data_IF_358545749792
#
_entry.id   IF_358545749792
#
_cell.length_a   1.000
_cell.length_b   1.000
_cell.length_c   1.000
_cell.angle_alpha   90.00
_cell.angle_beta   90.00
_cell.angle_gamma   90.00
#
_symmetry.space_group_name_H-M   'P 1'
#
loop_
_entity.id
_entity.type
_entity.pdbx_description
1 polymer ?
#
# COMPACT_ATOMS: atom_id res chain seq x y z
N UNK A 1 16.34 20.87 125.40
CA UNK A 1 15.23 21.47 126.51
C UNK A 1 14.48 22.68 125.00
N UNK A 2 13.43 22.33 124.69
CA UNK A 2 12.68 21.28 124.24
C UNK A 2 11.69 21.49 123.25
N UNK A 3 10.92 20.54 123.14
CA UNK A 3 10.59 19.57 123.28
C UNK A 3 10.37 18.42 121.72
N UNK A 4 10.20 17.44 121.98
CA UNK A 4 9.98 16.17 121.92
C UNK A 4 8.70 16.03 120.88
N UNK A 5 8.55 15.07 119.27
CA UNK A 5 7.28 14.23 118.95
C UNK A 5 7.44 13.67 117.54
N UNK A 6 8.08 12.28 117.42
CA UNK A 6 6.90 11.79 116.34
C UNK A 6 5.69 11.15 116.94
N UNK A 7 5.10 11.44 115.27
CA UNK A 7 4.05 10.49 114.73
C UNK A 7 4.40 9.38 113.61
N UNK A 8 4.46 8.11 113.65
CA UNK A 8 4.09 7.06 113.05
C UNK A 8 2.70 7.68 112.20
N UNK A 9 1.90 6.66 110.86
CA UNK A 9 1.04 7.28 110.68
C UNK A 9 1.31 6.63 109.06
N UNK A 10 0.29 5.39 109.10
CA UNK A 10 -0.01 4.50 107.40
C UNK A 10 -0.70 5.34 106.62
N UNK A 11 -0.68 4.69 105.22
CA UNK A 11 -1.61 4.81 104.40
C UNK A 11 -1.69 6.36 103.83
N UNK A 12 -2.19 6.45 102.37
CA UNK A 12 -3.06 6.01 100.98
C UNK A 12 -2.45 6.11 100.08
N UNK A 13 -2.96 4.59 98.84
CA UNK A 13 -3.01 4.85 97.56
C UNK A 13 -1.80 4.90 96.13
N UNK A 14 -1.51 4.68 95.44
CA UNK A 14 -1.36 5.06 94.42
C UNK A 14 -1.03 3.75 93.36
N UNK A 15 -2.43 3.15 92.73
CA UNK A 15 -2.18 2.30 91.75
C UNK A 15 -0.98 2.34 90.80
N UNK A 16 -0.49 1.26 90.32
CA UNK A 16 0.29 1.03 88.81
C UNK A 16 -0.13 -0.12 88.12
N UNK A 17 -0.72 0.13 86.74
CA UNK A 17 -1.25 -0.58 86.21
C UNK A 17 -0.25 -2.02 85.87
N UNK A 18 -1.11 -3.18 85.55
CA UNK A 18 -0.27 -4.46 85.06
C UNK A 18 -0.18 -3.95 83.19
N UNK A 19 1.68 -4.10 82.96
CA UNK A 19 1.76 -3.67 81.77
C UNK A 19 1.64 -4.76 80.75
N UNK A 20 0.17 -5.06 80.05
CA UNK A 20 -0.28 -6.15 79.57
C UNK A 20 1.00 -5.79 78.10
N UNK A 21 1.89 -6.73 78.13
CA UNK A 21 2.92 -6.84 77.24
C UNK A 21 2.56 -7.68 75.86
N UNK A 22 2.30 -6.52 74.73
CA UNK A 22 1.46 -6.57 73.90
C UNK A 22 2.11 -6.63 72.51
N UNK A 23 2.05 -7.55 71.92
CA UNK A 23 2.90 -8.63 71.03
C UNK A 23 3.45 -7.60 69.74
N UNK A 24 4.35 -6.73 69.81
CA UNK A 24 4.73 -5.65 68.55
C UNK A 24 5.53 -6.97 67.29
N UNK A 25 5.51 -8.26 67.39
CA UNK A 25 6.05 -9.17 66.28
C UNK A 25 4.88 -9.50 65.46
N UNK A 26 3.83 -8.87 65.46
CA UNK A 26 3.13 -9.11 64.38
C UNK A 26 3.09 -8.15 62.64
N UNK A 27 3.33 -6.88 63.52
CA UNK A 27 3.18 -5.33 62.73
C UNK A 27 4.66 -5.16 61.59
N UNK A 28 5.62 -5.80 62.21
CA UNK A 28 6.64 -5.82 61.63
C UNK A 28 6.50 -6.45 60.49
N UNK A 29 6.48 -8.10 60.57
CA UNK A 29 5.95 -8.76 59.25
C UNK A 29 4.95 -8.89 58.47
N UNK A 30 4.24 -7.96 58.32
CA UNK A 30 2.39 -7.28 57.64
C UNK A 30 3.27 -6.49 57.25
N UNK A 31 4.30 -5.74 57.66
CA UNK A 31 5.06 -4.39 56.85
C UNK A 31 6.18 -4.99 56.10
N UNK A 32 6.78 -6.01 56.26
CA UNK A 32 7.74 -6.47 54.60
C UNK A 32 6.84 -7.28 53.99
N UNK A 33 6.09 -8.28 54.38
CA UNK A 33 4.96 -8.56 53.29
C UNK A 33 4.31 -7.83 52.59
N UNK A 34 3.55 -6.62 53.05
CA UNK A 34 3.38 -5.81 52.37
C UNK A 34 4.30 -5.05 51.17
N UNK A 35 5.61 -4.99 51.45
CA UNK A 35 6.93 -4.24 50.96
C UNK A 35 7.17 -5.19 50.49
N UNK A 36 7.29 -6.41 50.00
CA UNK A 36 7.35 -7.84 49.03
C UNK A 36 6.67 -7.93 48.14
N UNK A 37 5.14 -7.83 48.18
CA UNK A 37 4.12 -7.96 47.43
C UNK A 37 4.06 -6.89 46.66
N UNK A 38 4.63 -4.92 46.83
CA UNK A 38 4.61 -3.78 46.12
C UNK A 38 5.81 -4.42 45.32
N UNK A 39 6.62 -4.50 45.50
CA UNK A 39 7.85 -4.01 44.96
C UNK A 39 7.82 -5.33 43.70
N UNK A 40 7.07 -6.88 43.98
CA UNK A 40 6.63 -7.41 43.17
C UNK A 40 5.53 -6.98 41.51
N UNK A 41 5.32 -5.83 42.62
CA UNK A 41 4.05 -5.23 41.35
C UNK A 41 4.69 -4.55 40.56
N UNK A 42 5.23 -3.53 41.25
CA UNK A 42 6.54 -2.38 40.83
C UNK A 42 7.16 -3.14 39.39
N UNK A 43 7.83 -4.16 39.91
CA UNK A 43 8.73 -4.84 38.91
C UNK A 43 7.79 -5.49 37.56
N UNK A 44 6.67 -6.00 37.90
CA UNK A 44 6.10 -7.00 37.28
C UNK A 44 5.10 -5.58 35.89
N UNK A 45 4.84 -4.60 36.57
CA UNK A 45 4.76 -3.37 35.74
C UNK A 45 5.71 -3.07 34.37
N UNK A 46 6.99 -2.41 35.25
CA UNK A 46 8.01 -2.20 34.84
C UNK A 46 8.45 -3.28 33.37
N UNK A 47 8.55 -4.52 33.93
CA UNK A 47 8.83 -5.45 32.81
C UNK A 47 7.47 -5.44 31.45
N UNK A 48 5.97 -4.99 31.87
CA UNK A 48 5.21 -4.75 30.83
C UNK A 48 5.50 -3.46 29.97
N UNK A 49 5.60 -2.31 30.63
CA UNK A 49 6.58 -1.27 29.86
C UNK A 49 7.76 -1.61 29.32
N UNK A 50 8.60 -2.69 29.41
CA UNK A 50 9.65 -2.81 28.47
C UNK A 50 9.29 -3.31 27.38
N UNK A 51 8.34 -4.31 27.33
CA UNK A 51 7.35 -5.18 26.85
C UNK A 51 6.48 -4.18 25.90
N UNK A 52 6.12 -3.47 26.27
CA UNK A 52 5.33 -2.11 25.29
C UNK A 52 6.05 -1.67 24.53
N UNK A 53 7.42 -1.08 25.37
CA UNK A 53 8.08 -0.15 24.40
C UNK A 53 9.13 -0.68 23.42
N UNK A 54 9.50 -2.03 23.90
CA UNK A 54 9.96 -3.32 22.60
C UNK A 54 8.95 -3.42 21.55
N UNK A 55 7.65 -3.91 21.77
CA UNK A 55 6.73 -4.14 20.79
C UNK A 55 6.41 -3.00 20.16
N UNK A 56 6.27 -1.28 20.33
CA UNK A 56 6.01 -0.48 19.89
C UNK A 56 7.30 0.00 18.80
N UNK A 57 8.60 0.03 19.20
CA UNK A 57 9.67 0.08 18.42
C UNK A 57 9.79 -0.81 17.55
N UNK A 58 9.27 -2.26 17.14
CA UNK A 58 9.54 -3.37 16.39
C UNK A 58 8.73 -3.06 15.30
N UNK A 59 7.38 -2.76 16.00
CA UNK A 59 6.24 -2.38 14.91
C UNK A 59 6.86 -1.00 14.46
N UNK A 60 7.12 -0.37 14.19
CA UNK A 60 7.55 1.12 13.96
C UNK A 60 8.67 0.64 12.96
N UNK A 61 9.84 -0.75 13.53
CA UNK A 61 10.91 -0.47 12.04
C UNK A 61 10.12 -1.59 11.14
N UNK A 62 9.16 -2.37 11.57
CA UNK A 62 8.37 -3.22 10.51
C UNK A 62 7.72 -2.63 9.42
N UNK A 63 6.98 -1.30 9.76
CA UNK A 63 6.16 -0.43 9.34
C UNK A 63 6.90 0.26 8.39
N UNK A 64 8.58 0.89 8.82
CA UNK A 64 9.55 1.78 8.09
C UNK A 64 9.64 0.85 6.88
N UNK A 65 9.63 -0.41 7.10
CA UNK A 65 10.53 -1.15 5.92
C UNK A 65 9.61 -1.39 4.96
N UNK A 66 8.10 -1.91 5.18
CA UNK A 66 7.04 -2.15 4.32
C UNK A 66 6.75 -0.64 3.65
N UNK A 67 7.01 0.46 3.94
CA UNK A 67 6.90 1.89 3.63
C UNK A 67 8.07 2.04 2.29
N UNK A 68 9.62 1.44 2.91
CA UNK A 68 10.44 1.40 1.90
C UNK A 68 10.25 0.33 0.79
N UNK A 69 9.77 -1.24 1.37
CA UNK A 69 9.57 -1.77 0.12
C UNK A 69 8.17 -1.58 -0.76
N UNK A 70 7.38 -1.15 -0.48
CA UNK A 70 6.52 -0.66 -1.21
C UNK A 70 6.61 0.94 -2.42
N UNK A 71 7.71 1.88 -1.58
CA UNK A 71 7.85 2.79 -2.82
C UNK A 71 8.98 2.24 -3.68
N UNK A 72 9.82 1.44 -3.19
CA UNK A 72 10.51 0.54 -4.41
C UNK A 72 9.29 -0.09 -5.86
N UNK A 73 8.90 -1.16 -4.89
CA UNK A 73 7.69 -1.63 -5.94
C UNK A 73 6.63 -0.51 -6.45
N UNK A 74 6.45 0.39 -6.07
CA UNK A 74 5.78 1.89 -7.00
C UNK A 74 6.58 2.38 -7.99
N UNK A 75 7.56 2.36 -7.44
CA UNK A 75 8.88 2.93 -8.26
C UNK A 75 8.62 1.92 -9.72
N UNK A 76 8.90 1.20 -9.71
CA UNK A 76 9.07 -0.14 -10.29
C UNK A 76 7.35 -0.52 -11.07
N UNK A 77 6.18 0.44 -10.60
CA UNK A 77 5.29 0.36 -11.68
C UNK A 77 4.35 -1.29 -10.98
N UNK A 78 4.66 -1.72 -10.16
CA UNK A 78 4.31 -3.30 -9.37
C UNK A 78 3.22 -2.87 -8.42
N UNK A 79 2.14 -2.10 -9.06
CA UNK A 79 1.24 -1.13 -8.42
C UNK A 79 0.35 -2.34 -6.86
N UNK A 80 0.23 -3.47 -7.54
CA UNK A 80 -0.70 -4.32 -6.78
C UNK A 80 0.25 -4.80 -5.76
N UNK A 81 1.22 -4.99 -5.77
CA UNK A 81 2.08 -5.52 -4.83
C UNK A 81 2.84 -4.47 -3.60
N UNK A 82 2.91 -2.77 -4.52
CA UNK A 82 3.14 -1.53 -3.29
C UNK A 82 1.81 -1.50 -2.54
N UNK A 83 0.59 -1.32 -3.40
CA UNK A 83 -0.54 -1.43 -2.04
C UNK A 83 -0.86 -2.51 -1.17
N UNK A 84 -0.23 -3.72 -1.65
CA UNK A 84 -0.31 -4.44 -0.12
C UNK A 84 0.50 -4.32 0.67
N UNK A 85 1.36 -4.26 0.78
CA UNK A 85 2.63 -3.73 1.27
C UNK A 85 2.68 -2.44 2.17
N UNK A 86 1.46 -1.05 1.28
CA UNK A 86 1.51 -0.08 2.04
C UNK A 86 -0.38 -0.75 2.89
N UNK A 87 -0.62 -1.68 2.77
CA UNK A 87 -1.63 -2.10 3.71
C UNK A 87 -1.13 -2.89 4.95
N UNK A 88 -0.49 -3.14 4.25
CA UNK A 88 -0.08 -3.94 5.96
C UNK A 88 0.66 -2.86 6.67
N UNK A 89 1.53 -1.81 6.15
CA UNK A 89 1.97 -0.76 7.16
C UNK A 89 1.27 0.14 7.38
N UNK A 90 -0.46 0.22 7.14
CA UNK A 90 -1.33 0.95 7.44
C UNK A 90 -2.20 0.02 8.87
N UNK A 91 -1.92 -1.27 8.99
CA UNK A 91 -2.42 -1.78 9.70
C UNK A 91 -1.46 -1.47 11.23
N UNK A 92 -0.34 -1.09 10.65
CA UNK A 92 0.77 -1.08 12.05
C UNK A 92 1.07 -0.08 12.23
N UNK A 93 0.50 1.61 11.68
CA UNK A 93 0.53 2.75 11.59
C UNK A 93 -0.19 3.09 12.88
N UNK A 94 0.69 3.74 13.66
CA UNK A 94 0.25 4.16 15.21
C UNK A 94 -0.48 6.18 14.89
N UNK A 95 0.55 6.66 14.14
CA UNK A 95 -0.46 8.03 13.90
C UNK A 95 -0.40 8.01 12.47
N UNK A 96 -0.68 9.13 12.04
CA UNK A 96 -1.04 10.04 10.46
C UNK A 96 -1.53 8.73 9.82
N UNK A 97 -1.72 8.94 8.61
CA UNK A 97 -2.47 8.89 7.28
C UNK A 97 -1.23 8.31 6.09
N UNK A 98 0.35 8.73 6.47
CA UNK A 98 1.07 8.00 5.13
C UNK A 98 0.89 6.94 4.51
N UNK A 99 0.43 5.81 5.33
CA UNK A 99 0.48 4.62 5.04
C UNK A 99 -0.94 4.11 3.65
N UNK A 100 -1.58 4.61 4.10
CA UNK A 100 -2.91 5.09 3.38
C UNK A 100 -2.94 5.87 1.95
N UNK A 101 -2.02 6.81 2.36
CA UNK A 101 -2.24 7.52 1.35
C UNK A 101 -0.95 7.09 0.13
N UNK A 102 -0.23 6.48 0.03
CA UNK A 102 0.48 5.89 -0.88
C UNK A 102 -0.29 4.58 -1.51
N UNK A 103 -0.57 3.83 -0.75
CA UNK A 103 -1.89 2.81 -1.20
C UNK A 103 -3.01 3.43 -2.07
N UNK A 104 -3.65 4.54 -1.66
CA UNK A 104 -4.79 5.35 -2.56
C UNK A 104 -3.72 5.73 -3.95
N UNK A 105 -2.79 6.34 -3.77
CA UNK A 105 -1.48 6.49 -4.98
C UNK A 105 -1.14 5.06 -5.37
N UNK A 106 -0.94 3.90 -5.45
CA UNK A 106 -0.86 3.06 -5.80
C UNK A 106 -2.18 2.52 -6.65
N UNK A 107 -3.12 2.46 -6.08
CA UNK A 107 -4.47 2.48 -6.65
C UNK A 107 -4.77 3.88 -7.70
N UNK A 108 -4.10 4.62 -7.69
CA UNK A 108 -4.61 5.93 -8.58
C UNK A 108 -3.49 5.69 -9.68
N UNK A 109 -2.64 5.48 -9.96
CA UNK A 109 -1.46 5.04 -10.16
C UNK A 109 -1.21 3.80 -11.25
N UNK A 110 -1.96 2.79 -10.78
CA UNK A 110 -2.35 1.57 -11.93
C UNK A 110 -3.43 1.95 -13.11
N UNK A 111 -4.08 3.01 -12.95
CA UNK A 111 -4.90 3.57 -13.98
C UNK A 111 -4.68 4.65 -14.55
N UNK A 112 -3.38 5.79 -14.06
CA UNK A 112 -3.15 7.12 -14.84
C UNK A 112 -1.48 7.10 -14.08
N UNK A 113 -0.69 6.67 -14.92
CA UNK A 113 0.67 6.88 -14.45
C UNK A 113 1.28 8.23 -14.14
N UNK A 114 0.67 9.22 -14.72
CA UNK A 114 0.66 10.60 -13.97
C UNK A 114 1.13 10.52 -13.06
N UNK A 115 -0.60 10.63 -11.96
CA UNK A 115 -0.13 10.05 -10.54
C UNK A 115 0.90 9.59 -9.86
N UNK A 116 1.83 9.56 -10.33
CA UNK A 116 3.38 8.50 -10.10
C UNK A 116 4.31 9.70 -9.83
N UNK A 117 3.91 11.04 -11.02
CA UNK A 117 5.03 12.20 -11.02
C UNK A 117 5.37 12.50 -9.91
N UNK A 118 4.78 13.34 -9.12
CA UNK A 118 5.13 13.82 -7.66
C UNK A 118 5.98 13.09 -6.97
N UNK A 119 5.73 11.92 -7.08
CA UNK A 119 6.19 10.16 -5.83
C UNK A 119 7.54 10.70 -6.24
N UNK A 120 8.09 10.45 -7.76
CA UNK A 120 9.02 9.93 -8.18
C UNK A 120 10.18 11.18 -8.18
N UNK A 121 9.26 12.24 -8.00
CA UNK A 121 10.23 14.02 -7.97
C UNK A 121 10.06 13.73 -6.08
N UNK A 122 9.65 13.42 -5.38
CA UNK A 122 9.47 13.72 -3.95
C UNK A 122 10.95 12.78 -3.63
N UNK A 123 10.81 11.04 -4.13
CA UNK A 123 11.78 9.76 -3.90
C UNK A 123 12.93 9.93 -4.48
N UNK A 124 13.04 10.92 -5.67
CA UNK A 124 14.49 11.01 -6.42
C UNK A 124 14.83 9.37 -6.90
N UNK A 125 14.12 9.02 -7.09
CA UNK A 125 13.98 6.60 -7.69
C UNK A 125 13.60 7.22 -9.21
N UNK A 126 14.23 6.61 -9.83
CA UNK A 126 13.90 5.95 -11.26
C UNK A 126 13.78 7.31 -12.49
N UNK A 127 15.08 7.69 -12.24
CA UNK A 127 15.39 9.13 -13.48
C UNK A 127 14.91 8.63 -14.87
N UNK A 128 14.97 7.48 -15.16
CA UNK A 128 14.32 7.14 -16.82
C UNK A 128 12.90 6.91 -16.73
N UNK A 129 12.75 6.53 -15.64
CA UNK A 129 10.70 6.76 -15.82
C UNK A 129 10.01 8.04 -15.66
N UNK A 130 10.77 8.67 -15.01
CA UNK A 130 10.01 10.21 -14.48
C UNK A 130 10.40 10.93 -16.67
N UNK A 131 11.90 10.57 -16.68
CA UNK A 131 11.51 11.39 -18.22
C UNK A 131 11.31 10.85 -18.91
N UNK A 132 11.01 9.27 -18.71
CA UNK A 132 9.65 9.07 -20.29
C UNK A 132 8.23 9.33 -20.03
N UNK A 133 7.70 9.77 -18.48
CA UNK A 133 6.90 10.70 -18.55
C UNK A 133 7.03 11.74 -19.23
N UNK A 134 7.78 12.11 -18.79
CA UNK A 134 8.20 13.72 -19.23
C UNK A 134 8.15 14.30 -20.75
N UNK A 135 8.67 12.96 -21.43
CA UNK A 135 8.78 13.02 -22.78
C UNK A 135 7.14 12.64 -23.81
N UNK A 136 6.42 11.51 -23.01
CA UNK A 136 5.47 11.30 -23.41
C UNK A 136 4.11 12.56 -23.02
N UNK A 137 4.15 13.32 -22.07
CA UNK A 137 3.54 14.48 -21.99
C UNK A 137 4.20 15.70 -23.13
N UNK A 138 5.09 15.47 -24.10
CA UNK A 138 5.36 16.59 -24.79
C UNK A 138 4.49 17.14 -25.81
N UNK A 139 3.12 16.22 -26.43
CA UNK A 139 2.37 16.25 -27.27
C UNK A 139 2.85 16.55 -28.58
N UNK A 140 3.55 15.33 -28.87
CA UNK A 140 4.09 15.32 -29.84
C UNK A 140 4.44 13.66 -30.51
N UNK A 141 3.67 13.13 -31.49
CA UNK A 141 3.16 12.20 -31.78
C UNK A 141 4.54 11.67 -32.25
N UNK A 142 4.87 9.94 -31.61
CA UNK A 142 6.10 9.80 -32.34
C UNK A 142 5.85 8.06 -31.79
N UNK A 143 5.55 7.99 -33.00
CA UNK A 143 4.79 6.28 -32.98
C UNK A 143 6.40 5.19 -32.87
N UNK A 144 7.24 5.63 -33.18
CA UNK A 144 8.54 4.96 -33.07
C UNK A 144 9.16 4.49 -31.45
N UNK A 145 9.32 5.43 -31.21
CA UNK A 145 9.19 5.58 -29.35
C UNK A 145 8.14 4.83 -28.81
N UNK A 146 7.07 4.98 -28.96
CA UNK A 146 5.43 4.57 -28.69
C UNK A 146 5.85 2.96 -28.75
N UNK A 147 6.22 2.59 -29.87
CA UNK A 147 6.30 1.30 -30.13
C UNK A 147 7.83 0.75 -29.36
N UNK A 148 8.77 1.79 -29.52
CA UNK A 148 9.84 1.13 -28.35
C UNK A 148 9.17 0.39 -27.01
N UNK A 149 8.50 2.12 -26.32
CA UNK A 149 8.12 1.65 -25.04
C UNK A 149 7.27 0.59 -24.69
N UNK A 150 6.07 0.30 -25.55
CA UNK A 150 5.42 -0.79 -25.66
C UNK A 150 6.31 -2.07 -25.20
N UNK A 151 7.19 -2.14 -26.19
CA UNK A 151 8.23 -3.32 -26.34
C UNK A 151 9.00 -3.93 -24.84
N UNK A 152 9.43 -2.41 -24.22
CA UNK A 152 10.10 -2.69 -23.07
C UNK A 152 8.81 -2.71 -21.60
N UNK A 153 8.00 -3.15 -22.02
CA UNK A 153 6.82 -3.12 -21.36
C UNK A 153 6.04 -1.89 -20.21
N UNK A 154 6.28 -0.76 -20.89
CA UNK A 154 6.24 0.66 -20.84
C UNK A 154 4.55 1.00 -21.32
N UNK A 155 3.94 0.04 -21.78
CA UNK A 155 2.47 0.44 -22.46
C UNK A 155 1.29 1.27 -21.71
N UNK A 156 1.90 2.08 -20.50
CA UNK A 156 0.97 2.87 -19.63
C UNK A 156 1.43 4.30 -19.67
N UNK A 157 3.01 4.12 -20.04
CA UNK A 157 3.47 5.86 -20.74
C UNK A 157 3.21 5.97 -22.66
N UNK A 158 3.12 4.68 -23.32
CA UNK A 158 2.94 4.88 -24.49
C UNK A 158 1.25 5.54 -24.66
N UNK A 159 0.49 4.94 -23.90
CA UNK A 159 -0.92 5.23 -23.95
C UNK A 159 -1.23 6.72 -23.80
N UNK A 160 -0.10 7.83 -23.30
CA UNK A 160 -0.62 8.88 -23.04
C UNK A 160 -0.20 9.61 -24.16
N UNK A 161 0.90 9.00 -25.04
CA UNK A 161 1.23 10.04 -26.28
C UNK A 161 0.58 9.23 -27.71
N UNK A 162 0.08 8.26 -27.07
CA UNK A 162 -0.87 7.42 -28.46
C UNK A 162 -2.36 7.87 -28.27
N UNK A 163 -2.97 8.42 -26.98
CA UNK A 163 -4.00 9.35 -27.25
C UNK A 163 -4.08 10.45 -27.53
N UNK A 164 -3.20 11.16 -28.05
CA UNK A 164 -2.65 12.29 -28.78
C UNK A 164 -2.64 12.01 -29.98
N UNK A 165 -1.71 11.14 -30.39
CA UNK A 165 -1.42 10.94 -32.00
C UNK A 165 -3.22 10.43 -32.35
N UNK A 166 -3.61 9.64 -31.34
CA UNK A 166 -4.82 8.58 -32.32
C UNK A 166 -5.80 9.74 -32.25
N UNK A 167 -6.02 11.02 -32.03
CA UNK A 167 -6.89 12.63 -31.57
C UNK A 167 -6.30 13.04 -32.43
N UNK A 168 -5.11 13.33 -32.71
CA UNK A 168 -4.84 14.67 -34.31
C UNK A 168 -4.73 14.08 -35.42
N UNK A 169 -3.82 13.29 -35.47
CA UNK A 169 -3.18 12.36 -36.45
C UNK A 169 -4.33 11.74 -37.62
N UNK A 170 -5.12 10.94 -36.68
CA UNK A 170 -6.31 9.73 -36.63
C UNK A 170 -6.03 8.88 -37.80
N UNK A 171 -4.56 8.35 -37.93
CA UNK A 171 -4.08 7.37 -38.48
C UNK A 171 -4.43 5.78 -38.36
N UNK A 172 -4.32 5.31 -39.04
CA UNK A 172 -3.98 3.42 -38.63
C UNK A 172 -3.26 2.96 -37.64
N UNK A 173 -2.26 3.34 -38.04
CA UNK A 173 -1.16 3.14 -36.75
C UNK A 173 -0.95 3.78 -35.56
N UNK A 174 -1.49 5.00 -35.10
CA UNK A 174 -1.84 5.11 -34.08
C UNK A 174 -3.03 4.72 -33.49
N UNK A 175 -4.05 4.57 -34.17
CA UNK A 175 -5.09 3.43 -33.38
C UNK A 175 -4.59 2.02 -33.03
N UNK A 176 -4.18 1.51 -34.02
CA UNK A 176 -3.39 0.54 -34.02
C UNK A 176 -2.38 0.04 -32.94
N UNK A 177 -1.57 0.74 -32.33
CA UNK A 177 -0.53 0.80 -31.48
C UNK A 177 -1.22 1.42 -29.73
N UNK A 178 -2.12 2.49 -30.39
CA UNK A 178 -3.23 2.54 -28.92
C UNK A 178 -3.54 0.90 -28.35
N UNK A 179 -4.60 0.52 -29.12
CA UNK A 179 -5.12 -0.87 -29.24
C UNK A 179 -3.69 -1.80 -28.71
N UNK A 180 -3.21 -2.02 -29.53
CA UNK A 180 -1.72 -2.77 -28.34
C UNK A 180 -1.73 -2.61 -26.91
N UNK A 181 -1.00 -1.43 -26.96
CA UNK A 181 -0.61 -0.72 -26.09
C UNK A 181 -1.79 -1.24 -24.66
N UNK A 182 -3.02 -0.95 -24.92
CA UNK A 182 -4.42 -0.65 -23.74
C UNK A 182 -4.69 -2.50 -23.39
N UNK A 183 -4.32 -3.37 -25.31
CA UNK A 183 -4.65 -4.59 -24.79
C UNK A 183 -3.25 -5.55 -23.76
N UNK A 184 -2.12 -4.87 -23.72
CA UNK A 184 -0.67 -5.01 -22.95
C UNK A 184 -1.26 -4.45 -21.60
N UNK A 185 -1.62 -3.51 -21.39
CA UNK A 185 -1.87 -3.29 -20.23
C UNK A 185 -3.01 -3.95 -19.58
N UNK A 186 -3.90 -5.00 -20.06
CA UNK A 186 -5.11 -5.62 -20.00
C UNK A 186 -4.14 -7.04 -19.12
N UNK A 187 -3.55 -7.44 -19.84
CA UNK A 187 -2.46 -8.81 -19.70
C UNK A 187 -1.32 -8.58 -18.30
N UNK A 188 -0.82 -7.68 -18.74
CA UNK A 188 0.18 -7.26 -17.17
C UNK A 188 -0.21 -7.40 -15.80
N UNK A 189 0.31 -8.50 -14.73
CA UNK A 189 0.24 -8.70 -13.84
C UNK A 189 -0.10 -7.66 -12.52
N UNK A 190 0.85 -6.39 -12.81
CA UNK A 190 1.30 -5.41 -11.96
C UNK A 190 0.11 -4.36 -11.43
N UNK A 191 -1.02 -4.85 -12.59
CA UNK A 191 -2.10 -3.23 -12.43
C UNK A 191 -3.29 -4.49 -11.72
N UNK A 192 -4.29 -3.76 -11.05
CA UNK A 192 -5.25 -4.48 -10.36
C UNK A 192 -6.04 -5.28 -11.63
N UNK A 193 -6.88 -6.78 -10.99
CA UNK A 193 -7.48 -7.58 -11.53
C UNK A 193 -8.96 -6.71 -12.26
N UNK A 194 -9.60 -5.92 -11.34
CA UNK A 194 -10.60 -5.21 -11.73
C UNK A 194 -10.19 -3.88 -12.65
N UNK A 195 -9.16 -3.75 -12.99
CA UNK A 195 -8.89 -2.75 -14.19
C UNK A 195 -8.93 -2.99 -16.02
N UNK A 196 -8.58 -4.63 -15.42
CA UNK A 196 -8.03 -5.64 -16.52
C UNK A 196 -9.58 -5.31 -17.66
N UNK A 197 -10.60 -5.51 -17.41
CA UNK A 197 -11.80 -5.66 -18.30
C UNK A 197 -11.75 -4.26 -19.00
N UNK A 198 -11.45 -2.73 -18.02
CA UNK A 198 -11.74 -1.48 -19.05
C UNK A 198 -10.91 -1.26 -20.07
N UNK A 199 -9.71 -2.14 -19.88
CA UNK A 199 -8.04 -1.66 -20.80
C UNK A 199 -8.56 -2.96 -21.81
N UNK A 200 -9.24 -3.95 -21.92
CA UNK A 200 -9.63 -4.69 -22.63
C UNK A 200 -10.63 -4.12 -23.61
N UNK A 201 -11.84 -3.41 -23.27
CA UNK A 201 -12.68 -2.88 -23.68
C UNK A 201 -12.16 -1.09 -24.56
N UNK A 202 -11.62 -0.40 -23.86
CA UNK A 202 -10.65 0.54 -24.71
C UNK A 202 -9.93 -0.37 -25.92
N UNK A 203 -9.49 -1.44 -26.16
CA UNK A 203 -8.30 -1.95 -26.87
C UNK A 203 -9.68 -2.35 -27.98
N UNK A 204 -10.29 -3.24 -27.67
CA UNK A 204 -11.44 -3.01 -28.69
C UNK A 204 -11.90 -2.23 -29.79
N UNK A 205 -12.37 -1.02 -29.12
CA UNK A 205 -13.13 -0.15 -29.57
C UNK A 205 -12.00 0.52 -30.18
N UNK A 206 -11.02 0.65 -29.59
CA UNK A 206 -9.78 1.49 -30.59
C UNK A 206 -9.19 0.35 -31.55
N UNK A 207 -9.23 -0.76 -31.30
CA UNK A 207 -9.07 -1.67 -33.25
C UNK A 207 -10.18 -1.54 -33.78
N UNK A 208 -11.38 -1.19 -33.51
CA UNK A 208 -12.60 -0.86 -34.31
C UNK A 208 -12.09 -0.01 -35.05
N UNK A 209 -11.40 0.89 -34.64
CA UNK A 209 -11.61 2.44 -35.52
C UNK A 209 -10.26 2.59 -36.56
N UNK A 210 -9.47 1.55 -36.05
CA UNK A 210 -7.95 0.87 -36.68
C UNK A 210 -8.40 0.48 -38.08
N UNK A 211 -9.42 -0.31 -37.92
CA UNK A 211 -10.09 -1.24 -39.11
C UNK A 211 -11.39 -0.21 -39.70
N UNK A 212 -11.85 0.50 -39.55
CA UNK A 212 -12.11 1.44 -40.14
C UNK A 212 -11.37 2.50 -41.53
N UNK A 213 -9.97 2.82 -40.53
CA UNK A 213 -9.14 2.95 -42.02
C UNK A 213 -8.60 2.11 -42.73
N UNK A 214 -8.51 1.13 -42.19
CA UNK A 214 -7.85 -0.33 -42.83
C UNK A 214 -8.90 -1.66 -42.49
N UNK A 215 -9.46 -1.63 -43.20
CA UNK A 215 -10.47 -2.85 -43.43
C UNK A 215 -9.32 -4.22 -43.97
N UNK A 216 -8.35 -4.17 -44.20
CA UNK A 216 -7.60 -5.26 -45.08
C UNK A 216 -6.89 -5.42 -44.09
N UNK A 217 -6.56 -4.84 -43.07
CA UNK A 217 -5.47 -5.23 -41.83
C UNK A 217 -5.92 -6.90 -41.26
N UNK A 218 -5.19 -7.65 -41.26
CA UNK A 218 -5.50 -8.90 -41.15
C UNK A 218 -4.96 -8.80 -39.50
N UNK A 219 -4.10 -7.99 -39.29
CA UNK A 219 -3.16 -7.34 -37.64
C UNK A 219 -4.13 -7.24 -36.99
N UNK A 220 -5.17 -6.31 -37.39
CA UNK A 220 -6.11 -5.83 -37.02
C UNK A 220 -7.54 -6.68 -36.35
N UNK A 221 -7.52 -6.88 -37.61
CA UNK A 221 -8.87 -7.97 -37.26
C UNK A 221 -8.52 -9.17 -36.65
N UNK A 222 -7.33 -10.02 -36.41
CA UNK A 222 -6.27 -10.86 -35.34
C UNK A 222 -6.58 -10.45 -33.56
N UNK A 223 -6.18 -9.06 -33.57
CA UNK A 223 -6.34 -8.68 -32.33
C UNK A 223 -8.06 -7.98 -32.28
N UNK A 224 -8.57 -7.70 -32.79
CA UNK A 224 -10.31 -7.72 -32.62
C UNK A 224 -10.98 -9.26 -31.97
N UNK A 225 -10.13 -10.28 -32.53
CA UNK A 225 -10.88 -11.55 -32.33
C UNK A 225 -10.27 -11.94 -30.44
N UNK A 226 -8.62 -11.32 -30.96
CA UNK A 226 -8.10 -11.66 -29.20
C UNK A 226 -8.82 -10.99 -27.95
N UNK A 227 -9.12 -9.50 -28.47
CA UNK A 227 -9.78 -9.05 -27.25
C UNK A 227 -11.12 -8.86 -27.20
N UNK A 228 -11.74 -9.72 -28.48
CA UNK A 228 -13.20 -10.59 -27.72
C UNK A 228 -13.80 -11.59 -26.93
N UNK A 229 -12.53 -12.80 -27.57
CA UNK A 229 -12.41 -13.24 -26.50
C UNK A 229 -12.05 -13.72 -25.09
N UNK A 230 -10.98 -12.19 -25.01
CA UNK A 230 -10.95 -11.84 -23.24
C UNK A 230 -11.98 -11.17 -23.17
N UNK A 231 -12.89 -10.82 -23.36
CA UNK A 231 -14.23 -10.18 -23.18
C UNK A 231 -15.25 -11.15 -23.21
N UNK A 232 -15.04 -12.41 -23.52
CA UNK A 232 -16.19 -13.35 -23.50
C UNK A 232 -17.24 -12.75 -24.17
N UNK A 233 -17.56 -12.36 -25.28
CA UNK A 233 -18.06 -12.14 -26.40
C UNK A 233 -18.06 -12.71 -27.87
N UNK A 234 -18.75 -14.22 -27.68
CA UNK A 234 -18.59 -15.05 -28.79
C UNK A 234 -19.02 -14.71 -29.95
N UNK A 235 -20.24 -13.86 -30.45
CA UNK A 235 -20.86 -13.13 -31.70
C UNK A 235 -20.14 -12.18 -32.27
N UNK A 236 -18.83 -11.21 -31.98
CA UNK A 236 -17.72 -11.09 -32.06
C UNK A 236 -17.12 -11.51 -32.41
N UNK A 237 -16.45 -12.38 -31.63
CA UNK A 237 -15.54 -13.28 -31.99
C UNK A 237 -15.79 -14.17 -33.23
N UNK A 238 -16.87 -14.56 -33.81
CA UNK A 238 -17.43 -15.10 -34.84
C UNK A 238 -17.83 -14.19 -35.84
N UNK A 239 -18.22 -12.85 -35.42
CA UNK A 239 -17.91 -11.85 -36.49
C UNK A 239 -16.74 -11.64 -37.35
N UNK A 240 -15.67 -11.46 -36.39
CA UNK A 240 -14.35 -11.04 -36.99
C UNK A 240 -13.71 -11.91 -37.75
N UNK A 241 -13.79 -13.31 -37.21
CA UNK A 241 -12.98 -14.61 -37.99
C UNK A 241 -13.54 -14.87 -39.35
N UNK A 242 -14.74 -14.41 -39.10
CA UNK A 242 -15.67 -14.57 -40.65
C UNK A 242 -15.05 -13.42 -41.67
N UNK A 243 -14.74 -12.27 -41.13
CA UNK A 243 -14.52 -11.13 -41.82
C UNK A 243 -12.69 -11.39 -42.24
N UNK A 244 -11.86 -12.08 -41.39
CA UNK A 244 -10.58 -12.98 -41.56
C UNK A 244 -10.71 -13.72 -42.82
N UNK A 245 -11.62 -14.84 -42.48
CA UNK A 245 -11.36 -15.89 -43.44
C UNK A 245 -12.17 -15.19 -44.43
N UNK A 246 -12.68 -14.23 -44.97
CA UNK A 246 -13.25 -13.66 -46.35
C UNK A 246 -12.26 -12.75 -47.13
N UNK A 247 -11.05 -11.96 -46.08
CA UNK A 247 -9.94 -11.53 -46.74
C UNK A 247 -9.07 -12.58 -46.72
N UNK A 248 -8.79 -13.78 -46.01
CA UNK A 248 -7.88 -14.54 -46.71
C UNK A 248 -8.18 -15.41 -48.21
N UNK A 249 -9.72 -15.61 -48.32
CA UNK A 249 -9.83 -16.08 -49.92
C UNK A 249 -10.00 -14.58 -50.94
N UNK A 250 -9.98 -13.60 -50.54
CA UNK A 250 -9.52 -12.35 -51.54
C UNK A 250 -8.45 -12.27 -52.27
N UNK A 251 -7.25 -13.00 -51.11
CA UNK A 251 -5.37 -12.84 -51.35
C UNK A 251 -5.26 -14.25 -52.19
N UNK A 252 -5.58 -15.14 -52.43
CA UNK A 252 -5.35 -16.09 -52.90
C UNK A 252 -6.00 -16.04 -54.74
#
# INVERSE_FOLDING_TARGET
>A
MEDFGIPEIECLITETPKQVRGDKKGVNFKLKILNFKLKKSIWLALVMVAIFVLSFYYKNLVYQNLIADGDQNLAQRKYTLAYVDYQKADILQFFGDEAKKRQELAKSASGDILKLKPFLEEKKINNDLLSAINLSESKSCNLELDRKLISENYSQIAIINLNFCATEAKDFDSYLFLGVANLEMSKNSDIFKEDKPTYRQKAASVFESAYKIDPLSKTTLNYLIEVNRLLEKSDQVDHWQKMLDNLDKIQQ
#
